data_IF_703083871984
#
_entry.id   IF_703083871984
#
_cell.length_a   1.000
_cell.length_b   1.000
_cell.length_c   1.000
_cell.angle_alpha   90.00
_cell.angle_beta   90.00
_cell.angle_gamma   90.00
#
_symmetry.space_group_name_H-M   'P 1'
#
loop_
_entity.id
_entity.type
_entity.pdbx_description
1 polymer ?
#
# COMPACT_ATOMS: atom_id res chain seq x y z
N UNK A 1 -7.16 27.69 -17.29
CA UNK A 1 -7.96 27.19 -15.79
C UNK A 1 -8.62 25.62 -16.05
N UNK A 2 -9.06 25.56 -17.15
CA UNK A 2 -9.48 24.32 -17.48
C UNK A 2 -8.72 22.93 -18.07
N UNK A 3 -7.61 23.17 -18.43
CA UNK A 3 -6.33 22.25 -18.86
C UNK A 3 -6.22 21.81 -17.86
N UNK A 4 -5.32 22.65 -16.64
CA UNK A 4 -5.12 22.26 -15.10
C UNK A 4 -5.91 21.56 -14.84
N UNK A 5 -7.34 22.10 -14.84
CA UNK A 5 -8.79 20.96 -14.11
C UNK A 5 -8.52 19.61 -14.74
N UNK A 6 -9.14 19.50 -15.94
CA UNK A 6 -8.88 18.26 -16.97
C UNK A 6 -8.15 17.36 -16.72
N UNK A 7 -6.68 17.87 -16.33
CA UNK A 7 -5.39 16.87 -16.17
C UNK A 7 -5.44 16.34 -15.12
N UNK A 8 -5.58 17.09 -14.01
CA UNK A 8 -5.58 17.09 -12.56
C UNK A 8 -6.96 15.49 -12.49
N UNK A 9 -7.98 15.82 -13.42
CA UNK A 9 -8.95 14.92 -13.61
C UNK A 9 -9.07 13.66 -14.00
N UNK A 10 -7.93 13.35 -15.08
CA UNK A 10 -7.34 12.74 -15.56
C UNK A 10 -6.53 11.59 -14.96
N UNK A 11 -5.49 12.52 -13.97
CA UNK A 11 -4.69 11.72 -13.03
C UNK A 11 -5.09 11.31 -12.05
N UNK A 12 -6.78 11.61 -11.47
CA UNK A 12 -7.37 11.03 -10.53
C UNK A 12 -7.93 9.73 -11.03
N UNK A 13 -8.51 10.10 -12.02
CA UNK A 13 -9.08 9.07 -12.83
C UNK A 13 -7.73 7.24 -12.86
N UNK A 14 -6.90 7.83 -13.42
CA UNK A 14 -5.77 7.10 -13.44
C UNK A 14 -5.34 6.14 -12.13
N UNK A 15 -5.26 7.46 -11.24
CA UNK A 15 -5.08 6.76 -9.94
C UNK A 15 -5.81 5.98 -8.99
N UNK A 16 -7.19 5.88 -9.58
CA UNK A 16 -8.36 4.94 -9.10
C UNK A 16 -8.64 3.80 -9.88
N UNK A 17 -8.03 3.79 -11.01
CA UNK A 17 -7.79 3.12 -11.92
C UNK A 17 -6.59 1.98 -11.68
N UNK A 18 -5.15 2.59 -11.43
CA UNK A 18 -4.67 1.74 -10.69
C UNK A 18 -4.67 1.28 -8.99
N UNK A 19 -5.12 2.11 -8.04
CA UNK A 19 -5.67 1.41 -7.16
C UNK A 19 -6.48 0.26 -7.13
N UNK A 20 -7.23 -0.08 -8.24
CA UNK A 20 -8.43 -1.10 -9.14
C UNK A 20 -7.62 -1.93 -8.94
N UNK A 21 -6.60 -1.85 -9.97
CA UNK A 21 -5.61 -2.99 -10.47
C UNK A 21 -4.62 -3.95 -9.31
N UNK A 22 -4.51 -2.97 -8.56
CA UNK A 22 -3.40 -3.62 -7.10
C UNK A 22 -4.88 -4.15 -6.63
N UNK A 23 -5.59 -3.67 -6.03
CA UNK A 23 -6.23 -4.24 -5.27
C UNK A 23 -7.00 -5.90 -5.83
N UNK A 24 -6.95 -5.80 -7.13
CA UNK A 24 -7.56 -6.83 -8.11
C UNK A 24 -6.75 -8.08 -8.04
N UNK A 25 -5.05 -7.60 -8.17
CA UNK A 25 -3.41 -8.38 -8.51
C UNK A 25 -3.60 -9.16 -6.64
N UNK A 26 -3.73 -8.27 -6.17
CA UNK A 26 -3.45 -8.38 -4.45
C UNK A 26 -4.49 -9.65 -4.33
N UNK A 27 -5.95 -9.49 -4.02
CA UNK A 27 -7.13 -10.67 -4.33
C UNK A 27 -6.86 -11.84 -4.80
N UNK A 28 -6.50 -11.66 -6.17
CA UNK A 28 -5.77 -13.02 -7.20
C UNK A 28 -4.33 -13.85 -6.27
N UNK A 29 -3.50 -12.73 -5.87
CA UNK A 29 -2.47 -13.24 -5.33
C UNK A 29 -2.70 -13.98 -3.74
N UNK A 30 -3.92 -13.27 -3.13
CA UNK A 30 -3.98 -13.79 -1.88
C UNK A 30 -4.87 -15.29 -2.02
N UNK A 31 -6.05 -15.22 -2.95
CA UNK A 31 -6.55 -16.54 -3.40
C UNK A 31 -5.89 -17.59 -4.08
N UNK A 32 -4.57 -16.96 -4.49
CA UNK A 32 -3.67 -18.18 -4.95
C UNK A 32 -2.60 -19.07 -4.18
N UNK A 33 -2.06 -17.88 -3.26
CA UNK A 33 -1.14 -18.07 -2.16
C UNK A 33 -1.40 -18.44 -0.57
N UNK A 34 -3.24 -19.12 -0.25
CA UNK A 34 -3.26 -19.74 0.63
C UNK A 34 -2.88 -20.94 1.07
N UNK A 35 -1.91 -21.52 1.98
CA UNK A 35 -2.22 -21.06 3.35
C UNK A 35 -1.07 -20.36 3.86
N UNK A 36 -0.26 -19.88 3.26
CA UNK A 36 1.28 -19.25 3.57
C UNK A 36 1.64 -17.77 3.90
N UNK A 37 0.33 -17.31 2.53
CA UNK A 37 0.68 -15.40 2.57
C UNK A 37 0.01 -14.45 3.37
N UNK A 38 -1.22 -14.92 4.57
CA UNK A 38 -1.37 -14.23 5.58
C UNK A 38 -0.20 -13.59 6.23
N UNK A 39 0.65 -14.17 7.10
CA UNK A 39 1.64 -14.21 7.59
C UNK A 39 2.69 -12.99 6.75
N UNK A 40 2.80 -13.38 5.62
CA UNK A 40 3.54 -12.33 5.08
C UNK A 40 3.24 -11.01 4.81
N UNK A 41 2.18 -10.58 4.56
CA UNK A 41 1.19 -9.99 4.41
C UNK A 41 1.41 -8.99 5.67
N UNK A 42 0.74 -9.41 6.93
CA UNK A 42 0.78 -9.03 8.19
C UNK A 42 2.41 -8.43 8.56
N UNK A 43 3.15 -9.19 8.36
CA UNK A 43 4.62 -8.38 8.68
C UNK A 43 4.95 -7.83 7.50
N UNK A 44 4.63 -7.40 6.26
CA UNK A 44 4.79 -6.59 5.25
C UNK A 44 3.93 -5.43 6.02
N UNK A 45 2.84 -5.26 6.62
CA UNK A 45 2.34 -4.34 7.46
C UNK A 45 2.87 -3.76 8.43
N UNK A 46 3.23 -4.66 9.04
CA UNK A 46 3.72 -4.44 10.50
C UNK A 46 4.77 -3.54 10.56
N UNK A 47 5.67 -4.23 9.15
CA UNK A 47 7.59 -3.63 9.51
C UNK A 47 6.77 -2.20 8.61
N UNK A 48 5.55 -2.26 8.05
CA UNK A 48 5.53 -0.40 7.32
C UNK A 48 4.86 0.28 8.28
N UNK A 49 4.16 0.17 9.73
CA UNK A 49 4.30 0.73 10.91
C UNK A 49 5.43 0.85 11.74
N UNK A 50 5.83 -0.34 12.17
CA UNK A 50 7.07 -0.15 13.05
C UNK A 50 8.31 0.71 12.16
N UNK A 51 8.12 1.12 10.73
CA UNK A 51 9.12 1.96 10.43
C UNK A 51 8.23 3.23 10.19
N UNK A 52 7.26 3.54 10.47
CA UNK A 52 6.61 4.87 10.66
C UNK A 52 6.86 5.29 12.52
N UNK A 53 7.24 3.88 12.97
CA UNK A 53 7.54 4.12 14.40
C UNK A 53 9.50 4.16 14.84
N UNK A 54 9.86 4.96 13.57
CA UNK A 54 11.12 4.94 14.01
C UNK A 54 11.71 4.97 15.64
N UNK A 55 13.17 4.81 15.56
CA UNK A 55 13.86 4.33 17.16
C UNK A 55 14.17 5.46 17.77
N UNK A 56 13.61 5.46 19.29
CA UNK A 56 13.70 6.05 20.17
C UNK A 56 15.20 5.10 21.16
N UNK A 57 16.30 5.55 21.32
CA UNK A 57 17.27 4.66 21.46
C UNK A 57 17.30 4.61 23.08
N UNK A 58 17.99 3.64 23.52
CA UNK A 58 17.62 3.55 25.02
C UNK A 58 18.71 4.03 25.60
N UNK A 59 18.35 5.21 26.72
CA UNK A 59 18.97 6.15 27.06
C UNK A 59 19.76 4.96 28.12
N UNK A 60 21.12 4.71 28.18
CA UNK A 60 22.01 4.01 29.07
C UNK A 60 21.99 4.50 30.64
N UNK A 61 21.03 4.15 31.42
CA UNK A 61 21.69 4.66 32.98
C UNK A 61 22.05 3.06 33.64
#
# INVERSE_FOLDING_TARGET
MTYLSGLLAIMAIAMMATLVLLAVRRDRDLRRNAPGSVVAGRARAASLEAQAEGPTPPALR
#
